data_IF_367152907521
#
_entry.id   IF_367152907521
#
_cell.length_a   1.000
_cell.length_b   1.000
_cell.length_c   1.000
_cell.angle_alpha   90.00
_cell.angle_beta   90.00
_cell.angle_gamma   90.00
#
_symmetry.space_group_name_H-M   'P 1'
#
loop_
_entity.id
_entity.type
_entity.pdbx_description
1 polymer ?
#
# COMPACT_ATOMS: atom_id res chain seq x y z
N UNK A 1 6.90 12.18 3.80
CA UNK A 1 5.41 12.41 3.46
C UNK A 1 4.89 11.91 4.90
N UNK A 2 3.57 12.88 4.95
CA UNK A 2 2.75 12.07 6.28
C UNK A 2 1.35 13.09 6.21
N UNK A 3 0.59 12.78 6.09
CA UNK A 3 -1.17 12.93 6.28
C UNK A 3 -1.58 13.27 7.51
N UNK A 4 -1.29 12.71 8.23
CA UNK A 4 -2.21 13.22 9.44
C UNK A 4 -3.55 12.22 10.26
N UNK A 5 -4.17 12.97 11.03
CA UNK A 5 -5.85 12.90 11.25
C UNK A 5 -6.31 13.19 9.99
N UNK A 6 -7.60 12.72 9.54
CA UNK A 6 -8.45 12.73 8.35
C UNK A 6 -8.26 12.05 7.10
N UNK A 7 -8.55 12.39 5.96
CA UNK A 7 -8.61 11.40 5.27
C UNK A 7 -8.02 12.20 3.87
N UNK A 8 -6.65 11.68 3.82
CA UNK A 8 -5.46 12.25 3.13
C UNK A 8 -4.96 11.58 1.80
N UNK A 9 -4.65 12.14 0.71
CA UNK A 9 -3.69 11.92 -0.70
C UNK A 9 -2.73 12.14 -0.42
N UNK A 10 -1.87 11.29 -0.48
CA UNK A 10 -0.51 11.58 -0.24
C UNK A 10 -0.23 11.00 -2.22
N UNK A 11 0.97 11.41 -2.80
CA UNK A 11 1.63 11.71 -3.65
C UNK A 11 3.12 11.50 -3.79
N UNK A 12 4.16 10.44 -3.90
CA UNK A 12 5.54 10.20 -3.41
C UNK A 12 5.82 10.98 -5.14
N UNK A 13 6.11 10.51 -6.13
CA UNK A 13 6.26 11.06 -7.52
C UNK A 13 7.09 9.70 -8.30
N UNK A 14 8.29 10.09 -8.74
CA UNK A 14 9.31 9.36 -9.37
C UNK A 14 10.58 8.84 -8.37
N UNK A 15 10.62 9.17 -7.30
CA UNK A 15 11.91 8.91 -6.58
C UNK A 15 11.29 8.17 -5.18
N UNK A 16 12.32 7.50 -4.58
CA UNK A 16 12.39 6.87 -3.25
C UNK A 16 11.49 7.29 -2.22
N UNK A 17 10.33 6.95 -1.97
CA UNK A 17 9.65 7.87 -1.17
C UNK A 17 8.79 7.25 -0.04
N UNK A 18 8.90 7.66 1.22
CA UNK A 18 8.14 7.40 2.23
C UNK A 18 6.64 7.98 2.70
N UNK A 19 5.39 7.24 2.49
CA UNK A 19 4.65 7.61 2.41
C UNK A 19 3.56 7.69 3.71
N UNK A 20 2.80 8.47 4.56
CA UNK A 20 2.76 7.58 5.51
C UNK A 20 0.55 8.50 5.94
N UNK A 21 -0.12 7.77 5.34
CA UNK A 21 -1.44 8.12 5.93
C UNK A 21 -1.68 8.79 7.11
N UNK A 22 -1.76 8.12 8.41
CA UNK A 22 -2.12 8.49 9.35
C UNK A 22 -3.54 7.75 10.20
N UNK A 23 -4.27 8.44 10.50
CA UNK A 23 -5.86 8.11 11.14
C UNK A 23 -6.66 8.42 10.11
N UNK A 24 -7.71 7.31 9.53
CA UNK A 24 -9.05 8.11 8.87
C UNK A 24 -8.87 7.27 7.42
N UNK A 25 -9.44 7.61 6.46
CA UNK A 25 -9.17 6.56 5.27
C UNK A 25 -8.59 7.54 4.07
N UNK A 26 -7.13 6.89 3.72
CA UNK A 26 -6.20 7.64 3.17
C UNK A 26 -5.95 7.03 1.94
N UNK A 27 -5.58 7.63 0.96
CA UNK A 27 -4.88 7.45 -0.53
C UNK A 27 -3.78 7.92 -0.73
N UNK A 28 -2.76 6.70 -0.72
CA UNK A 28 -1.28 6.71 -0.86
C UNK A 28 -0.78 6.43 -2.06
N UNK A 29 -0.34 7.14 -3.53
CA UNK A 29 0.61 7.09 -4.31
C UNK A 29 1.64 6.72 -4.45
N UNK A 30 2.63 5.84 -4.31
CA UNK A 30 4.38 5.81 -4.48
C UNK A 30 4.19 6.57 -5.28
N UNK A 31 4.59 5.77 -6.78
CA UNK A 31 4.67 6.53 -8.25
C UNK A 31 6.01 6.10 -8.66
N UNK A 32 7.35 5.69 -8.86
CA UNK A 32 8.25 5.26 -9.14
C UNK A 32 9.49 5.09 -8.15
N UNK A 33 10.04 4.36 -8.89
CA UNK A 33 11.17 3.64 -7.96
C UNK A 33 11.10 2.99 -6.52
N UNK A 34 11.77 2.46 -5.18
CA UNK A 34 11.17 1.65 -4.26
C UNK A 34 10.41 2.44 -3.42
N UNK A 35 9.45 2.22 -2.93
CA UNK A 35 8.45 3.03 -2.13
C UNK A 35 8.21 2.70 -1.09
N UNK A 36 7.83 3.16 0.40
CA UNK A 36 7.86 2.55 1.46
C UNK A 36 5.87 3.48 1.53
N UNK A 37 4.87 2.46 1.69
CA UNK A 37 3.33 2.72 2.21
C UNK A 37 3.24 2.60 3.49
N UNK A 38 2.77 3.42 3.90
CA UNK A 38 2.13 3.14 5.23
C UNK A 38 0.68 4.17 5.38
N UNK A 39 -0.37 3.31 5.62
CA UNK A 39 -1.97 3.58 5.40
C UNK A 39 -2.17 3.91 6.70
N UNK A 40 -2.18 3.16 8.09
CA UNK A 40 -2.16 3.32 9.42
C UNK A 40 -3.61 2.76 9.57
N UNK A 41 -4.58 3.24 10.81
CA UNK A 41 -5.54 2.89 10.97
C UNK A 41 -6.64 3.69 9.91
N UNK A 42 -7.54 3.08 9.50
CA UNK A 42 -8.85 2.88 8.83
C UNK A 42 -9.32 2.62 7.52
N UNK A 43 -9.70 3.39 6.27
CA UNK A 43 -9.82 2.09 5.23
C UNK A 43 -9.33 2.73 4.25
N UNK A 44 -7.73 2.16 3.68
CA UNK A 44 -6.71 2.92 3.16
C UNK A 44 -7.01 2.10 1.53
N UNK A 45 -6.74 2.84 0.68
CA UNK A 45 -5.84 2.65 -0.78
C UNK A 45 -4.18 2.62 -0.91
N UNK A 46 -3.58 1.96 -1.12
CA UNK A 46 -2.39 2.34 -0.72
C UNK A 46 -1.90 1.69 -2.61
N UNK A 47 -1.23 2.50 -3.55
CA UNK A 47 -0.86 1.75 -4.57
C UNK A 47 1.02 2.14 -4.87
N UNK A 48 1.34 1.44 -5.27
CA UNK A 48 2.91 1.45 -4.97
C UNK A 48 3.39 2.43 -6.08
N UNK A 49 3.19 1.18 -7.42
CA UNK A 49 4.02 1.97 -9.00
C UNK A 49 4.87 1.14 -9.59
N UNK A 50 5.66 2.01 -10.13
CA UNK A 50 6.99 0.96 -10.26
C UNK A 50 7.79 0.71 -9.41
N UNK A 51 8.70 -0.08 -9.44
CA UNK A 51 9.68 -0.18 -8.24
C UNK A 51 9.13 -1.35 -7.20
N UNK A 52 9.83 -1.44 -6.44
CA UNK A 52 10.45 -2.83 -5.31
C UNK A 52 9.53 -1.84 -4.15
N UNK A 53 8.38 -2.04 -4.23
CA UNK A 53 7.67 -1.34 -3.31
C UNK A 53 7.40 -2.16 -1.51
N UNK A 54 7.20 -1.65 -0.49
CA UNK A 54 6.75 -1.88 0.77
C UNK A 54 5.61 -1.66 0.98
N UNK A 55 4.51 -2.59 1.37
CA UNK A 55 3.03 -2.06 1.93
C UNK A 55 3.28 -2.17 3.24
N UNK A 56 2.41 -1.34 4.42
CA UNK A 56 2.35 -1.28 5.52
C UNK A 56 1.39 -1.13 5.81
N UNK A 57 -0.45 -1.80 5.60
CA UNK A 57 -1.23 -1.10 5.40
C UNK A 57 -1.94 -0.30 6.72
N UNK A 58 -2.38 -1.50 7.77
CA UNK A 58 -2.40 -1.26 9.07
C UNK A 58 -3.73 -1.50 9.58
N UNK A 59 -4.80 -1.67 10.81
CA UNK A 59 -6.40 -1.55 10.82
C UNK A 59 -6.70 -0.85 9.85
N UNK A 60 -7.44 -2.45 8.84
CA UNK A 60 -8.62 -1.49 8.25
C UNK A 60 -8.97 -2.94 7.61
N UNK A 61 -10.06 -2.01 6.38
CA UNK A 61 -10.65 -2.85 5.38
C UNK A 61 -9.67 -2.47 3.76
N UNK A 62 -8.34 -2.75 3.88
CA UNK A 62 -7.74 -1.90 2.94
C UNK A 62 -7.20 -2.54 1.49
N UNK A 63 -7.45 -1.39 0.49
CA UNK A 63 -7.19 -1.77 -1.05
C UNK A 63 -5.57 -1.72 -1.16
N UNK A 64 -5.09 -2.91 -1.57
CA UNK A 64 -3.29 -2.47 -2.06
C UNK A 64 -3.60 -3.02 -3.68
N UNK A 65 -2.93 -2.14 -4.40
CA UNK A 65 -2.35 -2.38 -5.39
C UNK A 65 -0.93 -2.66 -5.35
N UNK A 66 -0.29 -3.97 -5.61
CA UNK A 66 0.57 -3.84 -5.90
C UNK A 66 1.47 -5.52 -6.88
N UNK A 67 1.11 -4.78 -7.98
CA UNK A 67 0.98 -5.23 -9.27
C UNK A 67 1.83 -4.80 -10.56
N UNK A 68 2.96 -4.44 -10.54
CA UNK A 68 3.59 -3.76 -11.23
C UNK A 68 4.41 -4.72 -12.01
N UNK A 69 4.42 -6.08 -12.02
CA UNK A 69 5.32 -7.49 -12.31
C UNK A 69 6.93 -7.60 -11.29
N UNK A 70 7.39 -7.02 -10.12
CA UNK A 70 8.06 -6.98 -9.48
C UNK A 70 7.74 -7.56 -8.24
N UNK A 71 8.55 -7.85 -7.33
CA UNK A 71 8.46 -8.74 -5.84
C UNK A 71 8.06 -7.73 -4.94
N UNK A 72 6.57 -7.37 -4.49
CA UNK A 72 6.86 -6.42 -3.58
C UNK A 72 6.16 -7.11 -1.89
N UNK A 73 6.53 -6.62 -0.96
CA UNK A 73 6.68 -6.59 0.05
C UNK A 73 5.05 -5.94 1.03
N UNK A 74 4.40 -6.80 1.17
CA UNK A 74 2.96 -6.43 1.42
C UNK A 74 2.44 -6.81 3.23
N UNK A 75 2.41 -5.99 3.82
CA UNK A 75 1.63 -5.81 5.33
C UNK A 75 0.35 -5.98 5.34
N UNK A 76 -0.83 -7.19 5.51
CA UNK A 76 -2.01 -6.38 4.85
C UNK A 76 -2.28 -5.68 6.39
N UNK A 77 -1.77 -5.92 7.26
CA UNK A 77 -2.54 -5.73 8.91
C UNK A 77 -3.63 -6.21 9.33
N UNK A 78 -4.24 -5.94 9.87
CA UNK A 78 -5.73 -6.66 10.49
C UNK A 78 -7.02 -6.20 9.65
N UNK A 79 -8.17 -6.83 9.61
CA UNK A 79 -9.36 -6.45 8.88
C UNK A 79 -9.76 -7.65 7.79
N UNK A 80 -10.26 -7.23 6.72
CA UNK A 80 -10.48 -7.92 5.19
C UNK A 80 -10.12 -6.79 4.19
N UNK A 81 -8.61 -7.07 4.01
CA UNK A 81 -8.19 -6.73 3.17
C UNK A 81 -7.89 -7.28 1.44
N UNK A 82 -7.82 -6.78 1.08
CA UNK A 82 -7.90 -7.14 -0.59
C UNK A 82 -6.84 -6.28 -1.71
N UNK A 83 -6.10 -7.47 -1.94
CA UNK A 83 -4.67 -7.07 -2.36
C UNK A 83 -4.72 -7.46 -3.88
N UNK A 84 -4.26 -6.70 -4.82
CA UNK A 84 -3.83 -6.82 -6.10
C UNK A 84 -2.60 -6.94 -6.31
N UNK A 85 -1.95 -8.52 -6.49
CA UNK A 85 -0.42 -8.73 -6.23
C UNK A 85 -0.21 -9.64 -7.74
N UNK A 86 0.63 -9.19 -7.77
CA UNK A 86 1.70 -10.60 -8.75
C UNK A 86 2.08 -11.80 -8.05
N UNK A 87 2.59 -12.66 -9.04
CA UNK A 87 3.34 -13.94 -8.19
C UNK A 87 4.63 -14.19 -7.53
N UNK A 88 5.17 -12.98 -7.85
CA UNK A 88 6.52 -12.74 -6.97
C UNK A 88 6.09 -11.90 -5.74
N UNK A 89 5.29 -11.55 -5.23
CA UNK A 89 4.77 -11.12 -3.90
C UNK A 89 4.97 -11.67 -2.53
N UNK A 90 5.75 -10.98 -1.53
CA UNK A 90 5.25 -11.76 -0.40
C UNK A 90 4.56 -11.16 0.59
N UNK A 91 3.31 -11.79 0.52
CA UNK A 91 2.19 -11.35 1.53
C UNK A 91 2.46 -11.85 2.88
N UNK A 92 1.37 -11.15 3.71
CA UNK A 92 0.98 -11.40 4.82
C UNK A 92 0.32 -10.65 5.74
N UNK A 93 -0.43 -11.72 5.72
CA UNK A 93 -1.61 -10.97 7.36
C UNK A 93 -2.47 -10.96 5.95
N UNK A 94 -2.61 -10.96 4.77
CA UNK A 94 -3.83 -10.62 3.65
C UNK A 94 -4.65 -12.05 3.35
N UNK A 95 -6.08 -11.34 3.61
CA UNK A 95 -7.19 -12.66 3.39
C UNK A 95 -7.75 -12.37 1.67
N UNK A 96 -7.97 -11.45 1.67
CA UNK A 96 -8.59 -11.28 0.03
C UNK A 96 -7.40 -11.06 -1.57
N UNK A 97 -6.41 -12.15 -1.37
CA UNK A 97 -5.35 -12.08 -2.66
C UNK A 97 -6.09 -12.26 -3.98
N UNK A 98 -5.80 -11.40 -4.79
CA UNK A 98 -6.30 -11.43 -6.64
C UNK A 98 -4.86 -10.97 -7.08
N UNK A 99 -4.40 -12.64 -7.36
CA UNK A 99 -3.20 -12.40 -8.41
C UNK A 99 -3.60 -12.23 -9.87
N UNK A 100 -2.89 -11.19 -10.58
CA UNK A 100 -3.06 -10.22 -11.85
C UNK A 100 -1.72 -11.16 -12.07
N UNK A 101 -1.94 -10.84 -13.90
CA UNK A 101 -1.02 -11.45 -14.76
C UNK A 101 0.27 -10.25 -15.26
#
# INVERSE_FOLDING_TARGET
MHGGPGNDVLRGGAQEDRLYGGRGSDHLYGGGDDDLLVGGPGRDVLVGGAGWDTFRAGPGNDVIYAADGRAESVDCGSGFDTVYADRHDRLHGCERVKIVR
#
